data_IF_690127744800
#
_entry.id   IF_690127744800
#
_cell.length_a   1.000
_cell.length_b   1.000
_cell.length_c   1.000
_cell.angle_alpha   90.00
_cell.angle_beta   90.00
_cell.angle_gamma   90.00
#
_symmetry.space_group_name_H-M   'P 1'
#
loop_
_entity.id
_entity.type
_entity.pdbx_description
1 polymer ?
2 non-polymer ?
3 non-polymer ?
4 water ?
#
# COMPACT_ATOMS: atom_id res chain seq x y z
N UNK A 1 17.59 -5.57 18.74
CA UNK A 1 16.36 -6.29 18.28
C UNK A 1 16.64 -7.79 18.10
N UNK A 2 15.59 -8.64 18.19
CA UNK A 2 15.70 -10.05 17.84
C UNK A 2 15.61 -10.24 16.32
N UNK A 3 15.70 -11.47 15.85
CA UNK A 3 15.52 -11.77 14.41
C UNK A 3 14.13 -11.33 13.96
N UNK A 4 13.94 -11.06 12.64
CA UNK A 4 12.65 -10.63 12.11
C UNK A 4 11.47 -11.51 12.49
N UNK A 5 11.58 -12.83 12.34
CA UNK A 5 10.47 -13.73 12.74
C UNK A 5 10.22 -13.64 14.26
N UNK A 6 11.28 -13.66 15.07
CA UNK A 6 11.06 -13.52 16.50
C UNK A 6 10.25 -12.25 16.76
N UNK A 7 10.67 -11.15 16.14
CA UNK A 7 10.02 -9.86 16.37
C UNK A 7 8.55 -9.84 15.90
N UNK A 8 8.28 -10.46 14.75
CA UNK A 8 6.88 -10.53 14.26
C UNK A 8 6.04 -11.28 15.30
N UNK A 9 6.56 -12.39 15.81
CA UNK A 9 5.82 -13.15 16.81
C UNK A 9 5.55 -12.32 18.07
N UNK A 10 6.58 -11.63 18.57
CA UNK A 10 6.44 -10.76 19.72
C UNK A 10 5.34 -9.73 19.47
N UNK A 11 5.32 -9.15 18.27
CA UNK A 11 4.30 -8.17 17.93
C UNK A 11 2.89 -8.73 18.07
N UNK A 12 2.66 -9.96 17.60
CA UNK A 12 1.32 -10.59 17.79
C UNK A 12 1.00 -10.80 19.26
N UNK A 13 1.99 -11.25 20.04
CA UNK A 13 1.82 -11.43 21.48
C UNK A 13 1.46 -10.11 22.17
N UNK A 14 2.16 -9.04 21.79
CA UNK A 14 1.98 -7.74 22.44
C UNK A 14 0.74 -6.98 21.97
N UNK A 15 0.30 -7.24 20.73
CA UNK A 15 -0.91 -6.62 20.17
C UNK A 15 -2.21 -7.42 20.34
N UNK A 16 -2.09 -8.70 20.63
CA UNK A 16 -3.21 -9.65 20.60
C UNK A 16 -3.89 -9.68 19.23
N UNK A 17 -3.15 -9.34 18.18
CA UNK A 17 -3.69 -9.29 16.81
C UNK A 17 -2.90 -10.19 15.87
N UNK A 18 -3.43 -10.41 14.67
CA UNK A 18 -2.68 -11.09 13.61
C UNK A 18 -1.81 -10.11 12.85
N UNK A 19 -0.56 -10.50 12.60
CA UNK A 19 0.35 -9.79 11.71
C UNK A 19 0.58 -10.65 10.49
N UNK A 20 0.63 -10.02 9.33
CA UNK A 20 0.98 -10.73 8.11
C UNK A 20 2.12 -9.97 7.47
N UNK A 21 3.12 -10.69 6.97
CA UNK A 21 4.39 -10.04 6.58
C UNK A 21 5.14 -10.77 5.45
N UNK A 22 5.53 -10.04 4.41
CA UNK A 22 6.42 -10.59 3.39
C UNK A 22 7.60 -9.66 3.28
N UNK A 23 8.80 -10.23 3.16
CA UNK A 23 10.00 -9.51 2.78
C UNK A 23 10.50 -10.15 1.50
N UNK A 24 10.68 -9.37 0.43
CA UNK A 24 10.93 -9.95 -0.90
C UNK A 24 11.99 -9.12 -1.64
N UNK A 25 12.96 -9.76 -2.27
CA UNK A 25 13.90 -9.02 -3.13
C UNK A 25 13.11 -8.38 -4.29
N UNK A 26 13.26 -7.08 -4.48
CA UNK A 26 12.49 -6.39 -5.54
C UNK A 26 12.89 -6.89 -6.93
N UNK A 27 14.20 -7.04 -7.14
CA UNK A 27 14.66 -7.42 -8.50
C UNK A 27 14.29 -8.84 -8.90
N UNK A 28 14.36 -9.79 -7.98
CA UNK A 28 14.15 -11.19 -8.35
C UNK A 28 12.86 -11.82 -7.87
N UNK A 29 12.24 -11.24 -6.84
CA UNK A 29 11.10 -11.88 -6.18
C UNK A 29 11.44 -12.93 -5.13
N UNK A 30 12.73 -13.09 -4.82
CA UNK A 30 13.15 -14.03 -3.75
C UNK A 30 12.38 -13.67 -2.45
N UNK A 31 11.65 -14.65 -1.90
CA UNK A 31 10.99 -14.43 -0.61
C UNK A 31 11.95 -14.76 0.53
N UNK A 32 12.22 -13.76 1.38
CA UNK A 32 13.13 -13.92 2.54
C UNK A 32 12.43 -14.26 3.83
N UNK A 33 11.34 -13.57 4.11
CA UNK A 33 10.59 -13.76 5.35
C UNK A 33 9.16 -13.82 4.92
N UNK A 34 8.44 -14.79 5.45
CA UNK A 34 7.02 -14.93 5.16
C UNK A 34 6.32 -15.39 6.45
N UNK A 35 5.35 -14.61 6.89
CA UNK A 35 4.59 -14.94 8.10
C UNK A 35 3.11 -14.65 7.81
N UNK A 36 2.26 -15.68 7.92
CA UNK A 36 0.81 -15.59 7.57
C UNK A 36 0.67 -14.99 6.17
N UNK A 37 1.58 -15.37 5.29
CA UNK A 37 1.66 -14.66 4.00
C UNK A 37 0.52 -14.98 3.04
N UNK A 38 -0.21 -16.05 3.32
CA UNK A 38 -1.38 -16.44 2.52
C UNK A 38 -2.69 -16.18 3.24
N UNK A 39 -2.63 -15.51 4.38
CA UNK A 39 -3.85 -15.10 5.10
C UNK A 39 -4.34 -13.74 4.61
N UNK A 40 -5.65 -13.55 4.66
CA UNK A 40 -6.29 -12.30 4.26
C UNK A 40 -6.14 -11.21 5.31
N UNK A 41 -5.94 -10.00 4.79
CA UNK A 41 -5.93 -8.78 5.59
C UNK A 41 -6.58 -7.65 4.79
N UNK A 42 -7.30 -6.75 5.47
CA UNK A 42 -7.82 -5.58 4.75
C UNK A 42 -6.69 -4.74 4.13
N UNK A 43 -6.81 -4.35 2.86
CA UNK A 43 -5.81 -3.46 2.22
C UNK A 43 -5.82 -2.04 2.77
N UNK A 44 -7.00 -1.57 3.16
CA UNK A 44 -7.16 -0.17 3.54
C UNK A 44 -6.60 0.72 2.44
N UNK A 45 -5.94 1.80 2.82
CA UNK A 45 -5.46 2.74 1.80
C UNK A 45 -4.31 2.22 0.97
N UNK A 46 -3.73 1.07 1.32
CA UNK A 46 -2.67 0.54 0.47
C UNK A 46 -3.18 0.17 -0.92
N UNK A 47 -4.51 0.00 -1.09
CA UNK A 47 -5.05 -0.33 -2.40
C UNK A 47 -4.74 0.78 -3.41
N UNK A 48 -4.46 2.00 -2.92
CA UNK A 48 -4.28 3.16 -3.82
C UNK A 48 -3.10 2.98 -4.76
N UNK A 49 -2.11 2.21 -4.33
CA UNK A 49 -0.96 1.93 -5.22
C UNK A 49 -1.41 1.07 -6.42
N UNK A 50 -2.17 0.02 -6.14
CA UNK A 50 -2.71 -0.87 -7.17
C UNK A 50 -3.60 -0.08 -8.12
N UNK A 51 -4.48 0.73 -7.54
CA UNK A 51 -5.36 1.62 -8.29
C UNK A 51 -4.58 2.42 -9.33
N UNK A 52 -3.51 3.09 -8.92
CA UNK A 52 -2.78 3.91 -9.87
C UNK A 52 -1.96 3.08 -10.87
N UNK A 53 -1.62 1.85 -10.48
CA UNK A 53 -1.08 0.90 -11.48
C UNK A 53 -2.09 0.67 -12.61
N UNK A 54 -3.37 0.52 -12.27
CA UNK A 54 -4.43 0.29 -13.28
C UNK A 54 -4.62 1.56 -14.14
N UNK A 55 -4.54 2.73 -13.52
CA UNK A 55 -4.57 3.99 -14.26
C UNK A 55 -3.41 4.08 -15.25
N UNK A 56 -2.19 3.76 -14.80
CA UNK A 56 -1.03 3.80 -15.66
C UNK A 56 -1.13 2.80 -16.82
N UNK A 57 -1.74 1.64 -16.57
CA UNK A 57 -1.97 0.64 -17.63
C UNK A 57 -2.87 1.19 -18.69
N UNK A 58 -3.85 2.01 -18.30
CA UNK A 58 -4.71 2.68 -19.28
C UNK A 58 -3.96 3.74 -20.06
N UNK A 59 -3.09 4.48 -19.36
CA UNK A 59 -2.27 5.51 -20.05
C UNK A 59 -1.39 4.84 -21.14
N UNK A 60 -0.69 3.77 -20.76
CA UNK A 60 0.16 2.99 -21.69
C UNK A 60 -0.61 2.49 -22.92
N UNK A 61 -1.86 2.11 -22.73
CA UNK A 61 -2.71 1.59 -23.82
C UNK A 61 -3.30 2.69 -24.68
N UNK A 62 -3.08 3.95 -24.27
CA UNK A 62 -3.62 5.11 -24.99
C UNK A 62 -5.08 5.41 -24.67
N UNK A 63 -5.59 4.85 -23.58
CA UNK A 63 -6.98 5.01 -23.16
C UNK A 63 -7.16 6.06 -22.05
N UNK A 64 -6.04 6.65 -21.65
CA UNK A 64 -6.00 7.65 -20.56
C UNK A 64 -4.76 8.53 -20.74
N UNK A 65 -4.78 9.73 -20.16
CA UNK A 65 -3.61 10.63 -20.16
C UNK A 65 -3.50 11.13 -18.74
N UNK A 66 -2.28 11.16 -18.23
CA UNK A 66 -2.09 11.73 -16.89
C UNK A 66 -2.39 13.21 -16.89
N UNK A 67 -2.30 13.84 -18.06
CA UNK A 67 -2.64 15.25 -18.20
C UNK A 67 -4.13 15.54 -18.14
N UNK A 68 -4.98 14.55 -18.41
CA UNK A 68 -6.39 14.82 -18.60
C UNK A 68 -7.00 15.45 -17.33
N UNK A 69 -7.63 16.61 -17.46
CA UNK A 69 -8.25 17.29 -16.31
C UNK A 69 -9.63 16.74 -16.02
N UNK A 70 -9.86 16.35 -14.77
CA UNK A 70 -11.17 15.90 -14.31
C UNK A 70 -11.81 16.97 -13.41
N UNK A 71 -13.02 17.41 -13.77
CA UNK A 71 -13.78 18.32 -12.94
C UNK A 71 -14.81 17.57 -12.12
N UNK A 72 -14.98 17.98 -10.88
CA UNK A 72 -15.85 17.22 -10.01
C UNK A 72 -16.64 18.19 -9.12
N UNK A 73 -17.59 17.64 -8.37
CA UNK A 73 -18.51 18.44 -7.58
C UNK A 73 -18.28 18.26 -6.09
N UNK A 74 -18.63 19.28 -5.31
CA UNK A 74 -18.52 19.13 -3.86
C UNK A 74 -19.32 17.94 -3.34
N UNK A 75 -20.49 17.70 -3.93
CA UNK A 75 -21.32 16.57 -3.51
C UNK A 75 -20.65 15.22 -3.80
N UNK A 76 -19.62 15.21 -4.66
CA UNK A 76 -18.82 13.99 -4.96
C UNK A 76 -17.81 13.66 -3.89
N UNK A 77 -17.47 14.65 -3.06
CA UNK A 77 -16.42 14.43 -2.06
C UNK A 77 -16.82 13.51 -0.92
N UNK A 78 -15.88 12.65 -0.52
CA UNK A 78 -15.97 11.82 0.68
C UNK A 78 -15.01 12.29 1.78
N UNK A 79 -15.14 11.67 2.94
CA UNK A 79 -14.33 12.00 4.09
C UNK A 79 -12.84 11.92 3.76
N UNK A 80 -12.13 12.98 4.07
CA UNK A 80 -10.68 13.11 3.95
C UNK A 80 -10.24 13.36 2.53
N UNK A 81 -10.34 14.63 2.17
CA UNK A 81 -10.02 15.10 0.83
C UNK A 81 -9.12 16.34 0.87
N UNK A 82 -7.94 16.25 1.53
CA UNK A 82 -7.10 17.44 1.77
C UNK A 82 -6.63 18.17 0.50
N UNK A 83 -6.45 17.44 -0.59
CA UNK A 83 -6.05 18.04 -1.86
C UNK A 83 -7.27 18.31 -2.72
N UNK A 84 -8.12 17.31 -2.92
CA UNK A 84 -9.22 17.45 -3.85
C UNK A 84 -10.25 18.50 -3.42
N UNK A 85 -10.42 18.74 -2.12
CA UNK A 85 -11.37 19.81 -1.70
C UNK A 85 -10.89 21.20 -2.12
N UNK A 86 -9.61 21.35 -2.42
CA UNK A 86 -9.04 22.65 -2.83
C UNK A 86 -9.24 22.95 -4.31
N UNK A 87 -9.75 22.00 -5.08
CA UNK A 87 -9.78 22.15 -6.53
C UNK A 87 -11.16 21.94 -7.14
N UNK A 88 -12.18 22.37 -6.39
CA UNK A 88 -13.54 22.29 -6.88
C UNK A 88 -13.74 23.17 -8.10
N UNK A 89 -13.10 24.34 -8.11
CA UNK A 89 -13.25 25.29 -9.22
C UNK A 89 -12.46 24.86 -10.44
N UNK A 90 -11.24 24.37 -10.22
CA UNK A 90 -10.31 24.18 -11.34
C UNK A 90 -10.08 22.73 -11.81
N UNK A 91 -10.52 21.75 -11.04
CA UNK A 91 -10.28 20.35 -11.38
C UNK A 91 -8.88 19.91 -11.04
N UNK A 92 -8.64 18.64 -11.26
CA UNK A 92 -7.31 18.03 -11.08
C UNK A 92 -7.04 17.09 -12.23
N UNK A 93 -5.77 17.02 -12.64
CA UNK A 93 -5.40 16.06 -13.66
C UNK A 93 -5.40 14.63 -13.10
N UNK A 94 -5.53 13.66 -14.00
CA UNK A 94 -5.49 12.27 -13.59
C UNK A 94 -4.18 12.01 -12.80
N UNK A 95 -3.07 12.56 -13.30
CA UNK A 95 -1.79 12.39 -12.60
C UNK A 95 -1.78 13.05 -11.23
N UNK A 96 -2.37 14.26 -11.16
CA UNK A 96 -2.51 14.92 -9.85
C UNK A 96 -3.36 14.10 -8.91
N UNK A 97 -4.40 13.48 -9.45
CA UNK A 97 -5.27 12.65 -8.62
C UNK A 97 -4.52 11.44 -8.06
N UNK A 98 -3.69 10.80 -8.87
CA UNK A 98 -2.88 9.70 -8.34
C UNK A 98 -1.88 10.18 -7.30
N UNK A 99 -1.24 11.31 -7.57
CA UNK A 99 -0.32 11.88 -6.55
C UNK A 99 -1.07 12.15 -5.25
N UNK A 100 -2.27 12.71 -5.34
CA UNK A 100 -3.04 12.99 -4.11
C UNK A 100 -3.46 11.71 -3.40
N UNK A 101 -3.91 10.72 -4.17
CA UNK A 101 -4.33 9.46 -3.56
C UNK A 101 -3.15 8.76 -2.86
N UNK A 102 -2.00 8.69 -3.53
CA UNK A 102 -0.87 7.90 -3.00
C UNK A 102 -0.12 8.73 -1.95
N UNK A 103 0.19 9.99 -2.27
CA UNK A 103 1.08 10.77 -1.37
C UNK A 103 0.37 11.40 -0.19
N UNK A 104 -0.94 11.59 -0.30
CA UNK A 104 -1.71 12.26 0.74
C UNK A 104 -2.85 11.40 1.27
N UNK A 105 -3.10 10.29 0.60
CA UNK A 105 -4.24 9.39 0.93
C UNK A 105 -5.56 10.14 0.80
N UNK A 106 -5.64 10.99 -0.22
CA UNK A 106 -6.87 11.70 -0.50
C UNK A 106 -7.96 10.75 -1.01
N UNK A 107 -9.06 10.64 -0.25
CA UNK A 107 -10.09 9.64 -0.57
C UNK A 107 -10.97 9.97 -1.76
N UNK A 108 -11.31 11.25 -1.92
CA UNK A 108 -12.08 11.62 -3.11
C UNK A 108 -11.25 11.40 -4.35
N UNK A 109 -9.96 11.76 -4.29
CA UNK A 109 -9.13 11.49 -5.46
C UNK A 109 -9.15 10.02 -5.82
N UNK A 110 -9.03 9.14 -4.80
CA UNK A 110 -9.08 7.71 -5.06
C UNK A 110 -10.40 7.28 -5.69
N UNK A 111 -11.52 7.83 -5.20
CA UNK A 111 -12.81 7.44 -5.78
C UNK A 111 -12.97 7.93 -7.21
N UNK A 112 -12.48 9.14 -7.50
CA UNK A 112 -12.49 9.65 -8.87
C UNK A 112 -11.70 8.74 -9.81
N UNK A 113 -10.51 8.34 -9.37
CA UNK A 113 -9.72 7.39 -10.15
C UNK A 113 -10.39 6.03 -10.27
N UNK A 114 -11.03 5.57 -9.20
CA UNK A 114 -11.65 4.28 -9.20
C UNK A 114 -12.76 4.21 -10.26
N UNK A 115 -13.54 5.27 -10.40
CA UNK A 115 -14.56 5.31 -11.44
C UNK A 115 -13.91 5.11 -12.81
N UNK A 116 -12.80 5.83 -13.09
CA UNK A 116 -12.15 5.72 -14.41
C UNK A 116 -11.67 4.28 -14.79
N UNK A 117 -11.43 3.41 -13.81
CA UNK A 117 -10.94 2.06 -14.10
C UNK A 117 -12.08 1.02 -14.01
N UNK A 118 -13.31 1.50 -13.89
CA UNK A 118 -14.46 0.60 -13.78
C UNK A 118 -14.87 0.22 -12.37
N UNK A 119 -14.53 1.07 -11.39
CA UNK A 119 -14.91 0.81 -10.01
C UNK A 119 -14.17 -0.36 -9.38
N UNK A 120 -14.58 -0.75 -8.16
CA UNK A 120 -13.99 -1.90 -7.49
C UNK A 120 -13.94 -3.14 -8.39
N UNK A 121 -15.02 -3.42 -9.14
CA UNK A 121 -15.04 -4.56 -10.07
C UNK A 121 -13.97 -4.47 -11.16
N UNK A 122 -13.82 -3.29 -11.73
CA UNK A 122 -12.83 -3.01 -12.77
C UNK A 122 -11.40 -3.14 -12.26
N UNK A 123 -11.17 -2.69 -11.03
CA UNK A 123 -9.83 -2.81 -10.46
C UNK A 123 -9.52 -4.27 -10.14
N UNK A 124 -10.51 -5.00 -9.63
CA UNK A 124 -10.34 -6.43 -9.39
C UNK A 124 -10.02 -7.18 -10.69
N UNK A 125 -10.68 -6.78 -11.77
CA UNK A 125 -10.47 -7.44 -13.08
C UNK A 125 -9.07 -7.14 -13.56
N UNK A 126 -8.60 -5.91 -13.32
CA UNK A 126 -7.19 -5.57 -13.61
C UNK A 126 -6.22 -6.46 -12.83
N UNK A 127 -6.49 -6.66 -11.54
CA UNK A 127 -5.65 -7.55 -10.75
C UNK A 127 -5.59 -8.94 -11.35
N UNK A 128 -6.76 -9.46 -11.74
CA UNK A 128 -6.83 -10.77 -12.40
C UNK A 128 -6.00 -10.78 -13.70
N UNK A 129 -6.06 -9.69 -14.46
CA UNK A 129 -5.27 -9.58 -15.71
C UNK A 129 -3.76 -9.65 -15.51
N UNK A 130 -3.29 -9.17 -14.37
CA UNK A 130 -1.86 -9.24 -14.08
C UNK A 130 -1.50 -10.48 -13.26
N UNK A 131 -2.46 -11.38 -13.09
CA UNK A 131 -2.15 -12.64 -12.45
C UNK A 131 -2.29 -12.70 -10.95
N UNK A 132 -2.94 -11.69 -10.36
CA UNK A 132 -3.25 -11.73 -8.94
C UNK A 132 -4.68 -12.26 -8.84
N UNK A 133 -4.82 -13.48 -8.33
CA UNK A 133 -6.12 -14.15 -8.25
C UNK A 133 -6.72 -14.12 -6.87
N UNK A 134 -6.11 -13.30 -6.00
CA UNK A 134 -6.45 -13.28 -4.59
C UNK A 134 -6.97 -11.90 -4.14
N UNK A 135 -6.22 -10.86 -4.46
CA UNK A 135 -6.57 -9.51 -4.01
C UNK A 135 -7.89 -9.10 -4.63
N UNK A 136 -8.74 -8.44 -3.84
CA UNK A 136 -10.04 -8.02 -4.33
C UNK A 136 -10.45 -6.68 -3.72
N UNK A 137 -10.99 -5.80 -4.57
CA UNK A 137 -11.63 -4.59 -4.04
C UNK A 137 -13.10 -4.73 -4.32
N UNK A 138 -13.90 -4.44 -3.31
CA UNK A 138 -15.35 -4.61 -3.39
C UNK A 138 -16.07 -3.30 -3.15
N UNK A 139 -15.47 -2.40 -2.38
CA UNK A 139 -16.15 -1.14 -2.00
C UNK A 139 -15.34 0.10 -2.37
N UNK A 140 -16.00 1.24 -2.28
CA UNK A 140 -15.39 2.53 -2.57
C UNK A 140 -14.88 3.16 -1.25
N UNK A 141 -14.10 4.23 -1.34
CA UNK A 141 -13.80 5.05 -0.14
C UNK A 141 -15.12 5.69 0.32
N UNK A 142 -15.42 5.68 1.63
CA UNK A 142 -14.52 5.28 2.71
C UNK A 142 -14.91 3.95 3.38
N UNK A 143 -15.89 3.25 2.81
CA UNK A 143 -16.40 2.03 3.44
C UNK A 143 -15.43 0.85 3.36
N UNK A 144 -14.47 0.91 2.43
CA UNK A 144 -13.59 -0.23 2.17
C UNK A 144 -12.65 -0.62 3.31
N UNK A 145 -12.44 0.24 4.31
CA UNK A 145 -11.57 -0.19 5.41
C UNK A 145 -12.32 -0.56 6.69
N UNK A 146 -13.60 -0.92 6.55
CA UNK A 146 -14.40 -1.41 7.71
C UNK A 146 -13.81 -2.61 8.48
N UNK A 147 -13.03 -3.44 7.80
CA UNK A 147 -12.31 -4.54 8.44
C UNK A 147 -13.19 -5.38 9.39
N UNK A 148 -14.36 -5.80 8.91
CA UNK A 148 -15.20 -6.68 9.70
C UNK A 148 -14.55 -8.05 9.87
N UNK A 149 -14.63 -8.63 11.09
CA UNK A 149 -14.08 -9.99 11.25
C UNK A 149 -14.70 -10.98 10.26
N UNK A 150 -13.86 -11.82 9.63
CA UNK A 150 -14.30 -12.83 8.67
C UNK A 150 -14.77 -12.36 7.29
N UNK A 151 -14.69 -11.05 7.05
CA UNK A 151 -15.15 -10.41 5.81
C UNK A 151 -14.02 -10.40 4.79
N UNK A 152 -14.24 -11.05 3.65
CA UNK A 152 -13.25 -11.16 2.59
C UNK A 152 -13.21 -9.92 1.70
N UNK A 153 -14.20 -9.03 1.82
CA UNK A 153 -14.20 -7.85 0.97
C UNK A 153 -12.95 -7.00 1.19
N UNK A 154 -12.46 -6.41 0.10
CA UNK A 154 -11.39 -5.38 0.18
C UNK A 154 -10.13 -5.91 0.83
N UNK A 155 -9.77 -7.15 0.52
CA UNK A 155 -8.63 -7.79 1.16
C UNK A 155 -7.54 -8.16 0.18
N UNK A 156 -6.35 -8.38 0.73
CA UNK A 156 -5.25 -8.97 -0.02
C UNK A 156 -4.58 -9.98 0.89
N UNK A 157 -3.52 -10.61 0.41
CA UNK A 157 -2.63 -11.34 1.32
C UNK A 157 -1.25 -10.70 1.21
N UNK A 158 -0.40 -10.87 2.24
CA UNK A 158 0.95 -10.32 2.09
C UNK A 158 1.68 -10.81 0.81
N UNK A 159 1.58 -12.12 0.53
CA UNK A 159 2.25 -12.72 -0.65
C UNK A 159 1.69 -12.14 -1.97
N UNK A 160 0.37 -12.00 -2.05
CA UNK A 160 -0.27 -11.46 -3.26
C UNK A 160 0.07 -10.01 -3.49
N UNK A 161 0.01 -9.22 -2.42
CA UNK A 161 0.32 -7.80 -2.56
C UNK A 161 1.76 -7.57 -2.94
N UNK A 162 2.67 -8.33 -2.32
CA UNK A 162 4.10 -8.16 -2.65
C UNK A 162 4.35 -8.55 -4.10
N UNK A 163 3.73 -9.66 -4.53
CA UNK A 163 3.90 -10.11 -5.93
C UNK A 163 3.34 -9.07 -6.91
N UNK A 164 2.20 -8.50 -6.56
CA UNK A 164 1.53 -7.53 -7.43
C UNK A 164 2.34 -6.24 -7.52
N UNK A 165 2.86 -5.76 -6.38
CA UNK A 165 3.69 -4.57 -6.38
C UNK A 165 4.92 -4.78 -7.24
N UNK A 166 5.56 -5.94 -7.07
CA UNK A 166 6.71 -6.26 -7.91
C UNK A 166 6.36 -6.28 -9.39
N UNK A 167 5.23 -6.88 -9.74
CA UNK A 167 4.76 -6.87 -11.15
C UNK A 167 4.61 -5.45 -11.68
N UNK A 168 3.98 -4.58 -10.88
CA UNK A 168 3.73 -3.23 -11.38
C UNK A 168 5.01 -2.41 -11.52
N UNK A 169 5.94 -2.57 -10.58
CA UNK A 169 7.13 -1.76 -10.55
C UNK A 169 8.24 -2.25 -11.48
N UNK A 170 8.28 -3.56 -11.75
CA UNK A 170 9.46 -4.16 -12.41
C UNK A 170 9.23 -5.05 -13.63
N UNK A 171 8.02 -5.54 -13.85
CA UNK A 171 7.82 -6.65 -14.80
C UNK A 171 7.64 -6.29 -16.28
N UNK A 172 7.62 -5.00 -16.61
CA UNK A 172 7.35 -4.60 -18.02
C UNK A 172 5.90 -4.75 -18.45
N UNK A 173 5.00 -5.04 -17.52
CA UNK A 173 3.58 -4.91 -17.81
C UNK A 173 3.27 -3.43 -18.00
N UNK A 174 3.82 -2.58 -17.13
CA UNK A 174 3.75 -1.12 -17.35
C UNK A 174 4.97 -0.71 -18.16
N UNK A 175 4.81 0.35 -18.95
CA UNK A 175 5.91 0.96 -19.69
C UNK A 175 6.98 1.43 -18.73
N UNK A 176 8.19 1.68 -19.25
CA UNK A 176 9.27 2.23 -18.42
C UNK A 176 8.86 3.51 -17.69
N UNK A 177 8.28 4.46 -18.43
CA UNK A 177 7.87 5.72 -17.80
C UNK A 177 6.83 5.49 -16.71
N UNK A 178 5.89 4.58 -16.95
CA UNK A 178 4.83 4.32 -15.95
C UNK A 178 5.39 3.68 -14.69
N UNK A 179 6.31 2.74 -14.87
CA UNK A 179 6.99 2.11 -13.72
C UNK A 179 7.70 3.18 -12.92
N UNK A 180 8.36 4.11 -13.63
CA UNK A 180 9.11 5.15 -12.94
C UNK A 180 8.16 6.09 -12.16
N UNK A 181 7.01 6.34 -12.75
CA UNK A 181 6.02 7.21 -12.12
C UNK A 181 5.43 6.59 -10.86
N UNK A 182 5.06 5.32 -10.94
CA UNK A 182 4.49 4.64 -9.79
C UNK A 182 5.49 4.65 -8.62
N UNK A 183 6.76 4.36 -8.94
CA UNK A 183 7.81 4.39 -7.93
C UNK A 183 7.95 5.78 -7.29
N UNK A 184 7.96 6.82 -8.13
CA UNK A 184 8.13 8.16 -7.63
C UNK A 184 6.95 8.58 -6.73
N UNK A 185 5.73 8.16 -7.07
CA UNK A 185 4.60 8.47 -6.17
C UNK A 185 4.83 7.86 -4.75
N UNK A 186 5.30 6.62 -4.71
CA UNK A 186 5.59 6.01 -3.41
C UNK A 186 6.74 6.71 -2.68
N UNK A 187 7.77 7.14 -3.41
CA UNK A 187 8.87 7.87 -2.80
C UNK A 187 8.36 9.16 -2.15
N UNK A 188 7.34 9.74 -2.80
CA UNK A 188 6.84 11.06 -2.42
C UNK A 188 5.76 11.01 -1.34
N UNK A 189 5.51 9.84 -0.72
CA UNK A 189 4.50 9.78 0.34
C UNK A 189 4.73 10.85 1.41
N UNK A 190 3.70 11.65 1.66
CA UNK A 190 3.79 12.69 2.69
C UNK A 190 3.23 12.25 4.04
N UNK A 191 2.39 11.22 4.03
CA UNK A 191 1.76 10.72 5.27
C UNK A 191 2.76 10.05 6.23
N UNK A 192 3.60 9.16 5.72
CA UNK A 192 4.49 8.39 6.57
C UNK A 192 5.98 8.50 6.14
N UNK A 193 6.23 8.78 4.87
CA UNK A 193 7.60 8.86 4.34
C UNK A 193 8.57 9.67 5.20
N UNK A 194 8.28 10.96 5.41
CA UNK A 194 9.18 11.80 6.23
C UNK A 194 9.34 11.27 7.64
N UNK A 195 8.27 10.77 8.24
CA UNK A 195 8.34 10.21 9.60
C UNK A 195 9.24 8.98 9.62
N UNK A 196 9.07 8.09 8.65
CA UNK A 196 9.96 6.93 8.58
C UNK A 196 11.44 7.33 8.38
N UNK A 197 11.69 8.26 7.47
CA UNK A 197 13.06 8.76 7.27
C UNK A 197 13.70 9.26 8.55
N UNK A 198 12.91 9.94 9.37
CA UNK A 198 13.41 10.52 10.62
C UNK A 198 13.89 9.47 11.62
N UNK A 199 13.42 8.23 11.50
CA UNK A 199 13.83 7.17 12.42
C UNK A 199 14.72 6.14 11.74
N UNK A 200 14.92 6.29 10.43
CA UNK A 200 15.77 5.31 9.73
C UNK A 200 17.22 5.73 9.85
N UNK A 201 18.15 4.77 9.99
CA UNK A 201 19.56 5.14 9.96
C UNK A 201 19.92 5.75 8.62
N UNK A 202 20.92 6.62 8.62
CA UNK A 202 21.46 7.15 7.37
C UNK A 202 21.77 5.99 6.41
N UNK A 203 21.42 6.18 5.14
CA UNK A 203 21.80 5.20 4.13
C UNK A 203 20.66 4.29 3.71
N UNK A 204 19.54 4.32 4.44
CA UNK A 204 18.39 3.50 4.10
C UNK A 204 17.34 4.22 3.26
N UNK A 205 17.06 3.65 2.09
CA UNK A 205 16.00 4.05 1.17
C UNK A 205 14.62 3.68 1.74
N UNK A 206 13.64 4.60 1.62
CA UNK A 206 12.23 4.23 1.84
C UNK A 206 11.30 4.83 0.77
N UNK A 207 10.34 4.04 0.32
CA UNK A 207 9.18 4.47 -0.44
C UNK A 207 8.02 3.67 0.13
N UNK A 208 6.82 4.24 0.18
CA UNK A 208 5.76 3.55 0.93
C UNK A 208 4.37 4.04 0.61
N UNK A 209 3.39 3.19 0.93
CA UNK A 209 2.00 3.62 1.14
C UNK A 209 1.49 2.91 2.38
N UNK A 210 0.87 3.69 3.27
CA UNK A 210 0.34 3.12 4.50
C UNK A 210 -1.18 3.07 4.46
N UNK A 211 -1.74 2.33 5.41
CA UNK A 211 -3.19 2.21 5.51
C UNK A 211 -3.60 1.98 6.94
N UNK A 212 -4.83 2.33 7.27
CA UNK A 212 -5.39 2.04 8.59
C UNK A 212 -6.88 1.77 8.47
N UNK A 213 -7.43 0.99 9.40
CA UNK A 213 -8.84 0.68 9.34
C UNK A 213 -9.39 0.38 10.72
N UNK A 214 -10.58 -0.19 10.73
CA UNK A 214 -11.25 -0.45 11.99
C UNK A 214 -10.65 -1.70 12.66
N UNK A 215 -10.98 -1.87 13.94
CA UNK A 215 -10.57 -3.06 14.68
C UNK A 215 -9.06 -3.24 14.70
N UNK A 216 -8.36 -2.10 14.67
CA UNK A 216 -6.91 -2.09 14.74
C UNK A 216 -6.17 -2.29 13.43
N UNK A 217 -6.92 -2.42 12.34
CA UNK A 217 -6.27 -2.68 11.05
C UNK A 217 -5.23 -1.61 10.73
N UNK A 218 -4.08 -2.06 10.25
CA UNK A 218 -2.99 -1.15 9.97
C UNK A 218 -2.10 -1.82 8.95
N UNK A 219 -1.46 -1.04 8.09
CA UNK A 219 -0.58 -1.70 7.13
C UNK A 219 0.36 -0.76 6.44
N UNK A 220 1.36 -1.38 5.81
CA UNK A 220 2.30 -0.62 4.98
C UNK A 220 2.79 -1.51 3.87
N UNK A 221 2.84 -0.95 2.67
CA UNK A 221 3.57 -1.57 1.57
C UNK A 221 4.76 -0.63 1.30
N UNK A 222 5.95 -1.21 1.21
CA UNK A 222 7.15 -0.38 1.17
C UNK A 222 8.27 -0.97 0.36
N UNK A 223 9.17 -0.09 -0.08
CA UNK A 223 10.45 -0.49 -0.64
C UNK A 223 11.50 0.00 0.36
N UNK A 224 12.47 -0.86 0.66
CA UNK A 224 13.43 -0.55 1.72
C UNK A 224 14.78 -1.16 1.34
N UNK A 225 15.86 -0.48 1.68
CA UNK A 225 17.15 -1.13 1.52
C UNK A 225 18.29 -0.22 1.91
N UNK A 226 19.45 -0.82 2.19
CA UNK A 226 20.62 0.00 2.50
C UNK A 226 21.25 0.51 1.22
N UNK A 227 22.26 1.36 1.39
CA UNK A 227 23.04 1.89 0.28
C UNK A 227 22.12 2.71 -0.65
N UNK A 228 21.06 3.28 -0.07
CA UNK A 228 20.13 4.14 -0.78
C UNK A 228 19.47 3.48 -1.98
N UNK A 229 19.28 2.17 -1.85
CA UNK A 229 18.65 1.38 -2.91
C UNK A 229 17.37 0.70 -2.45
N UNK A 230 16.39 0.66 -3.34
CA UNK A 230 15.13 -0.04 -3.13
C UNK A 230 15.34 -1.55 -3.27
N UNK A 231 16.00 -2.15 -2.28
CA UNK A 231 16.42 -3.55 -2.43
C UNK A 231 15.26 -4.52 -2.24
N UNK A 232 14.38 -4.23 -1.28
CA UNK A 232 13.35 -5.21 -0.95
C UNK A 232 11.98 -4.58 -0.86
N UNK A 233 10.97 -5.34 -1.27
CA UNK A 233 9.59 -5.03 -0.95
C UNK A 233 9.30 -5.62 0.44
N UNK A 234 8.67 -4.81 1.30
CA UNK A 234 8.25 -5.25 2.62
C UNK A 234 6.78 -4.88 2.74
N UNK A 235 5.96 -5.89 3.00
CA UNK A 235 4.54 -5.69 3.16
C UNK A 235 4.21 -6.18 4.55
N UNK A 236 3.61 -5.32 5.37
CA UNK A 236 3.18 -5.71 6.72
C UNK A 236 1.74 -5.27 6.93
N UNK A 237 0.87 -6.20 7.32
CA UNK A 237 -0.51 -5.88 7.66
C UNK A 237 -0.78 -6.39 9.07
N UNK A 238 -1.56 -5.60 9.82
CA UNK A 238 -2.06 -6.01 11.16
C UNK A 238 -3.58 -5.99 11.12
N UNK A 239 -4.21 -6.90 11.86
CA UNK A 239 -5.67 -6.87 12.02
C UNK A 239 -6.10 -7.37 13.37
N UNK A 240 -7.29 -6.95 13.80
CA UNK A 240 -7.97 -7.49 15.00
C UNK A 240 -7.13 -7.35 16.27
N UNK A 241 -6.67 -6.12 16.49
CA UNK A 241 -5.99 -5.81 17.73
C UNK A 241 -6.70 -4.59 18.29
N UNK A 242 -6.85 -4.52 19.63
CA UNK A 242 -7.47 -3.33 20.20
C UNK A 242 -6.44 -2.22 20.51
N UNK A 243 -5.20 -2.36 20.05
CA UNK A 243 -4.12 -1.45 20.43
C UNK A 243 -4.29 -0.02 19.85
N UNK A 244 -3.76 0.96 20.57
CA UNK A 244 -3.69 2.33 20.08
C UNK A 244 -2.95 2.40 18.76
N UNK A 245 -3.26 3.42 17.99
CA UNK A 245 -2.50 3.66 16.76
C UNK A 245 -0.98 3.75 17.03
N UNK A 246 -0.61 4.43 18.10
CA UNK A 246 0.80 4.60 18.43
C UNK A 246 1.49 3.25 18.64
N UNK A 247 0.82 2.34 19.34
CA UNK A 247 1.42 1.03 19.58
C UNK A 247 1.48 0.17 18.32
N UNK A 248 0.47 0.25 17.48
CA UNK A 248 0.53 -0.42 16.19
C UNK A 248 1.68 0.14 15.36
N UNK A 249 1.84 1.46 15.34
CA UNK A 249 3.01 2.05 14.66
C UNK A 249 4.35 1.55 15.19
N UNK A 250 4.45 1.49 16.52
CA UNK A 250 5.70 1.09 17.17
C UNK A 250 6.04 -0.36 16.88
N UNK A 251 5.02 -1.22 16.80
CA UNK A 251 5.27 -2.64 16.54
C UNK A 251 5.73 -2.85 15.11
N UNK A 252 5.12 -2.12 14.17
CA UNK A 252 5.54 -2.20 12.78
C UNK A 252 6.98 -1.68 12.66
N UNK A 253 7.27 -0.57 13.35
CA UNK A 253 8.64 -0.01 13.34
C UNK A 253 9.60 -1.01 13.95
N UNK A 254 9.17 -1.71 15.00
CA UNK A 254 9.99 -2.78 15.59
C UNK A 254 10.36 -3.91 14.65
N UNK A 255 9.41 -4.31 13.78
CA UNK A 255 9.68 -5.33 12.77
C UNK A 255 10.72 -4.74 11.81
N UNK A 256 10.54 -3.48 11.42
CA UNK A 256 11.53 -2.77 10.59
C UNK A 256 12.92 -2.75 11.22
N UNK A 257 13.00 -2.53 12.53
CA UNK A 257 14.30 -2.46 13.20
C UNK A 257 14.97 -3.82 13.12
N UNK A 258 14.17 -4.88 13.27
CA UNK A 258 14.70 -6.25 13.21
C UNK A 258 15.27 -6.53 11.84
N UNK A 259 14.58 -6.07 10.79
CA UNK A 259 15.07 -6.26 9.42
C UNK A 259 16.42 -5.52 9.22
N UNK A 260 16.47 -4.29 9.71
CA UNK A 260 17.65 -3.41 9.59
C UNK A 260 18.87 -4.02 10.27
N UNK A 261 18.67 -4.48 11.50
CA UNK A 261 19.74 -5.09 12.28
C UNK A 261 20.21 -6.44 11.77
N UNK A 262 19.36 -7.14 11.01
CA UNK A 262 19.67 -8.47 10.52
C UNK A 262 19.35 -8.57 9.03
N UNK A 263 20.00 -7.73 8.25
CA UNK A 263 19.62 -7.55 6.85
C UNK A 263 20.13 -8.64 5.93
N UNK A 264 21.30 -9.19 6.25
CA UNK A 264 21.95 -10.12 5.34
C UNK A 264 21.48 -11.55 5.60
N UNK A 265 20.38 -11.93 4.95
CA UNK A 265 19.84 -13.30 5.05
C UNK A 265 19.59 -13.87 3.68
X LIG B 1 20.25 1.65 15.07
X LIG B 1 21.28 2.78 15.18
X LIG B 1 21.94 3.03 13.83
X LIG B 1 22.46 1.74 13.18
X LIG B 1 21.41 0.60 13.20
X LIG B 1 21.98 -0.74 12.81
X LIG B 1 20.59 3.96 15.57
X LIG B 1 22.98 4.00 14.01
X LIG B 1 20.82 0.42 14.53
X LIG B 1 23.03 -1.09 13.73
X LIG B 1 19.20 2.05 14.17
X LIG B 1 22.90 2.00 11.82
X LIG B 1 15.13 2.11 14.01
X LIG B 1 15.71 3.15 14.96
X LIG B 1 17.21 3.30 14.65
X LIG B 1 17.87 1.91 14.67
X LIG B 1 17.15 0.89 13.78
X LIG B 1 17.68 -0.55 13.92
X LIG B 1 13.75 1.92 14.37
X LIG B 1 15.05 4.41 14.88
X LIG B 1 17.85 4.21 15.56
X LIG B 1 15.78 0.85 14.23
X LIG B 1 17.65 -0.96 15.31
X LIG B 1 13.03 1.22 13.31
X LIG B 1 12.32 2.25 12.45
X LIG B 1 11.76 1.58 11.20
X LIG B 1 10.81 2.56 10.51
X LIG B 1 9.64 1.89 9.79
X LIG B 1 10.11 0.64 9.03
X LIG B 1 9.13 0.25 7.93
X LIG B 1 8.34 -1.01 8.36
X LIG B 1 8.23 -2.09 7.29
X LIG B 1 8.15 -1.46 5.91
X LIG B 1 9.49 -0.87 5.58
X LIG B 1 9.96 0.13 6.63
X LIG C 1 10.24 3.66 17.06
X LIG C 1 9.34 4.78 16.90
X LIG C 1 8.05 4.37 16.16
X LIG C 1 7.41 5.51 15.31
X LIG C 1 7.77 5.38 13.82
X LIG C 1 6.56 5.20 12.89
X LIG C 1 6.97 4.28 11.70
X LIG C 1 5.87 3.94 10.67
X LIG C 1 4.65 4.84 10.78
X LIG C 1 3.63 4.55 9.65
X LIG C 1 3.23 3.06 9.53
X LIG C 1 4.40 2.08 9.72
X LIG C 1 5.41 2.49 10.82
X LIG D 1 -1.43 5.78 7.41
X LIG D 1 -2.59 6.20 7.49
X LIG D 1 -3.17 6.50 8.56
X LIG D 1 -3.37 6.29 6.14
X LIG D 1 -4.48 7.37 6.14
X LIG D 1 -3.89 8.77 6.37
X LIG D 1 -4.98 9.84 6.25
X LIG D 1 -5.97 9.76 7.41
X LIG D 1 -5.67 10.21 8.52
X LIG D 1 -7.16 9.16 7.08
X LIG D 1 -8.07 8.83 8.13
X LIG D 1 -9.38 8.25 7.58
X LIG D 1 -10.21 9.34 6.91
X LIG D 1 -10.42 7.55 9.06
X LIG D 1 -10.26 8.55 10.18
X LIG D 1 -9.80 6.23 9.53
X LIG D 1 -9.08 7.11 6.57
X LIG D 1 -10.40 6.50 6.04
X LIG D 1 -10.99 5.66 6.77
X LIG D 1 -10.79 6.88 4.92
X LIG D 1 -8.31 6.04 7.24
X LIG D 1 -7.54 5.23 6.53
X LIG D 1 -7.37 5.48 5.06
X LIG D 1 -6.40 4.51 4.41
X LIG D 1 -5.85 3.58 4.99
X LIG E 1 22.87 5.75 11.89
X LIG E 1 21.98 6.66 11.99
X LIG E 1 21.73 7.54 11.14
X LIG E 1 21.21 6.74 13.33
X LIG E 1 19.69 6.54 13.18
X LIG E 1 19.00 7.22 14.40
X LIG E 1 17.48 7.32 14.19
X LIG E 1 16.78 7.81 15.49
X LIG E 1 17.60 8.29 16.47
X LIG E 1 15.57 7.72 15.62
#
# INVERSE_FOLDING_TARGET
SPQPLEQIKLSESQLSGRVGMIEMDLASGRTLTAWRADERFPMMSTFKVVLCGAVLARVDAGDEQLERKIHYRQQDLVDYSPVSEKHLADGMTVGELCAAAITMSDNSAANLLLATVGGPAGLTAFLRQIGDNVTRLDRWETELNEALPGDARDTTTPASMAATLRKLLTSQRLSARSQRQLLQWMVDDRVAGPLIRSVLPAGWFIADKTGAGERGARGIVALLGPNNKAERIVVIYLRDTPASMAERNQQIAGIGAALIEHWQR
MA4 C1 C2 C3 C4 C5 C6 O2 O3 O5 O6 O1 O4 C10 C20 C30 C40 C50 C60 O10 O20 O30 O50 O60 C11 C21 C31 C41 C51 C61 C12 C22 C32 C42 C52 C62
MA4 O10 C11 C21 C31 C41 C51 C61 C12 C22 C32 C42 C52 C62
2AW OAC CAT OAH CAO CAM CAN CAP CAV OAE OAS CG1 CB CG2 SAX OAF OAG CA C OXT O N CAL CAK CAJ OAB
2AW OAC CAT OAH CAO CAM CAN CAP CAV OAE OAS
#
